data_IF_671410940916
#
_entry.id   IF_671410940916
#
_cell.length_a   1.000
_cell.length_b   1.000
_cell.length_c   1.000
_cell.angle_alpha   90.00
_cell.angle_beta   90.00
_cell.angle_gamma   90.00
#
_symmetry.space_group_name_H-M   'P 1'
#
loop_
_entity.id
_entity.type
_entity.pdbx_description
1 polymer ?
#
# COMPACT_ATOMS: atom_id res chain seq x y z
N UNK A 1 23.27 15.01 3.73
CA UNK A 1 22.23 15.64 3.78
C UNK A 1 20.69 15.11 4.28
N UNK A 2 20.24 15.20 5.25
CA UNK A 2 19.07 14.32 5.86
C UNK A 2 17.91 14.51 4.77
N UNK A 3 17.26 13.39 5.07
CA UNK A 3 15.57 12.88 4.26
C UNK A 3 14.74 12.58 5.21
N UNK A 4 13.65 13.26 4.59
CA UNK A 4 11.87 13.22 5.05
C UNK A 4 11.24 12.56 4.34
N UNK A 5 10.65 11.05 4.13
CA UNK A 5 10.11 10.56 3.20
C UNK A 5 8.07 10.57 4.45
N UNK A 6 7.40 11.19 3.78
CA UNK A 6 6.00 10.99 3.90
C UNK A 6 5.42 10.40 3.09
N UNK A 7 4.70 9.32 3.34
CA UNK A 7 4.12 8.02 2.64
C UNK A 7 2.94 8.12 2.44
N UNK A 8 1.99 7.65 1.45
CA UNK A 8 0.57 7.43 1.15
C UNK A 8 -0.12 9.14 0.48
N UNK A 9 -1.31 8.99 0.74
CA UNK A 9 -2.03 9.83 -0.35
C UNK A 9 -1.87 11.41 0.16
N UNK A 10 -1.72 12.60 -0.47
CA UNK A 10 -2.08 14.13 0.34
C UNK A 10 -3.45 14.44 0.70
N UNK A 11 -3.73 15.28 1.16
CA UNK A 11 -4.98 15.63 2.04
C UNK A 11 -5.81 16.48 0.34
N UNK A 12 -4.97 16.74 -0.12
CA UNK A 12 -5.51 16.86 -1.71
C UNK A 12 -6.37 15.95 -2.61
N UNK A 13 -5.56 14.68 -2.72
CA UNK A 13 -6.05 13.91 -3.53
C UNK A 13 -7.49 13.36 -2.72
N UNK A 14 -7.13 13.01 -1.41
CA UNK A 14 -8.43 12.80 -0.60
C UNK A 14 -9.93 13.70 -0.49
N UNK A 15 -9.33 15.23 -0.37
CA UNK A 15 -10.28 16.29 -0.59
C UNK A 15 -11.28 15.92 -2.19
N UNK A 16 -10.18 15.85 -3.16
CA UNK A 16 -10.58 16.24 -4.66
C UNK A 16 -11.82 14.76 -5.17
N UNK A 17 -12.92 15.06 -4.60
CA UNK A 17 -14.10 13.88 -4.90
C UNK A 17 -13.82 12.96 -6.06
N UNK A 18 -13.92 13.56 -7.13
CA UNK A 18 -13.64 13.18 -8.46
C UNK A 18 -12.40 12.30 -8.65
N UNK A 19 -11.23 12.04 -7.74
CA UNK A 19 -10.10 11.19 -7.92
C UNK A 19 -10.51 9.66 -7.22
N UNK A 20 -11.40 9.95 -6.66
CA UNK A 20 -12.44 8.58 -6.07
C UNK A 20 -11.46 7.77 -5.27
N UNK A 21 -10.93 8.39 -4.00
CA UNK A 21 -9.63 7.81 -3.14
C UNK A 21 -10.58 7.95 -2.09
N UNK A 22 -11.54 8.75 -1.94
CA UNK A 22 -12.77 8.62 -0.63
C UNK A 22 -13.69 8.06 -0.55
N UNK A 23 -13.82 6.86 0.13
CA UNK A 23 -15.47 6.43 0.19
C UNK A 23 -16.59 7.28 0.86
N UNK A 24 -15.93 8.38 1.24
CA UNK A 24 -17.15 9.11 2.11
C UNK A 24 -18.11 10.08 0.90
N UNK A 25 -17.59 10.35 -0.49
CA UNK A 25 -18.36 10.91 -1.82
C UNK A 25 -18.23 10.10 -2.60
N UNK A 26 -19.54 10.33 -3.20
CA UNK A 26 -19.51 9.30 -4.68
C UNK A 26 -18.70 10.25 -5.83
N UNK A 27 -18.00 9.31 -6.61
CA UNK A 27 -17.20 9.42 -7.36
C UNK A 27 -16.90 8.38 -8.03
N UNK A 28 -16.29 8.41 -9.88
CA UNK A 28 -15.78 7.64 -10.76
C UNK A 28 -14.54 6.62 -9.78
N UNK A 29 -14.55 5.57 -10.46
CA UNK A 29 -13.34 4.30 -9.75
C UNK A 29 -12.21 4.88 -10.40
N UNK A 30 -11.32 5.89 -9.93
CA UNK A 30 -10.09 6.07 -10.64
C UNK A 30 -8.90 5.68 -9.57
N UNK A 31 -8.70 6.14 -8.58
CA UNK A 31 -7.63 6.12 -7.83
C UNK A 31 -6.14 5.95 -8.28
N UNK A 32 -5.88 6.56 -9.19
CA UNK A 32 -4.56 6.73 -9.75
C UNK A 32 -3.86 8.06 -9.17
N UNK A 33 -2.59 8.08 -8.79
CA UNK A 33 -2.04 9.39 -8.63
C UNK A 33 -1.38 9.85 -9.62
N UNK A 34 -1.15 8.92 -10.76
CA UNK A 34 -0.67 9.45 -11.68
C UNK A 34 -2.16 9.52 -13.44
N UNK A 35 -2.07 10.63 -13.74
CA UNK A 35 -3.01 10.81 -15.05
C UNK A 35 -3.19 9.76 -15.88
N UNK A 36 -2.57 8.11 -15.94
CA UNK A 36 -2.72 7.28 -16.53
C UNK A 36 -2.27 6.47 -16.63
N UNK A 37 -2.85 5.11 -16.82
CA UNK A 37 -2.27 3.66 -16.33
C UNK A 37 -3.85 3.12 -15.40
N UNK A 38 -3.35 1.73 -15.33
CA UNK A 38 -4.53 1.12 -14.41
C UNK A 38 -5.68 1.69 -13.71
N UNK A 39 -6.67 1.70 -13.42
CA UNK A 39 -7.57 2.74 -12.66
C UNK A 39 -8.40 1.53 -11.74
N UNK A 40 -8.96 2.18 -10.47
CA UNK A 40 -9.85 1.43 -9.90
C UNK A 40 -10.85 0.59 -10.76
N UNK A 41 -11.31 1.41 -11.84
CA UNK A 41 -12.58 0.74 -12.58
C UNK A 41 -12.13 -0.29 -13.24
N UNK A 42 -10.39 -0.33 -13.42
CA UNK A 42 -9.88 -1.52 -14.18
C UNK A 42 -9.80 -2.38 -13.45
N UNK A 43 -9.01 -2.66 -12.06
CA UNK A 43 -9.12 -3.01 -11.16
C UNK A 43 -10.87 -3.95 -10.45
N UNK A 44 -11.50 -3.60 -10.49
CA UNK A 44 -13.01 -3.64 -10.23
C UNK A 44 -13.50 -4.69 -11.21
N UNK A 45 -13.33 -4.08 -12.43
CA UNK A 45 -14.47 -4.65 -13.38
C UNK A 45 -13.54 -5.75 -14.15
N UNK A 46 -12.42 -5.76 -14.44
CA UNK A 46 -11.68 -6.56 -14.65
C UNK A 46 -10.80 -7.69 -14.76
N UNK A 47 -10.22 -7.70 -13.50
CA UNK A 47 -9.29 -8.71 -12.42
C UNK A 47 -10.53 -9.58 -12.31
N UNK A 48 -10.29 -10.90 -12.33
CA UNK A 48 -10.90 -12.08 -11.24
C UNK A 48 -11.00 -11.98 -10.18
N UNK A 49 -12.22 -13.11 -9.83
CA UNK A 49 -12.54 -13.41 -8.46
C UNK A 49 -10.95 -13.60 -7.72
N UNK A 50 -10.03 -14.34 -7.99
CA UNK A 50 -9.01 -14.39 -7.35
C UNK A 50 -7.79 -13.48 -7.22
N UNK A 51 -7.88 -13.29 -8.49
CA UNK A 51 -7.00 -11.51 -8.14
C UNK A 51 -7.59 -11.00 -7.12
N UNK A 52 -8.77 -10.50 -6.95
CA UNK A 52 -9.92 -9.43 -7.07
C UNK A 52 -9.88 -10.11 -5.11
N UNK A 53 -9.39 -11.41 -4.61
CA UNK A 53 -9.41 -11.71 -3.22
C UNK A 53 -8.15 -11.52 -2.79
N UNK A 54 -7.31 -12.01 -3.56
CA UNK A 54 -5.95 -11.77 -3.15
C UNK A 54 -5.39 -10.24 -2.87
N UNK A 55 -5.65 -9.66 -3.74
CA UNK A 55 -5.50 -8.37 -3.34
C UNK A 55 -6.09 -7.40 -2.12
N UNK A 56 -7.26 -8.04 -1.64
CA UNK A 56 -7.90 -7.38 -1.05
C UNK A 56 -7.42 -8.01 0.18
N UNK A 57 -7.05 -9.28 0.40
CA UNK A 57 -6.51 -9.71 1.02
C UNK A 57 -4.94 -9.48 1.90
N UNK A 58 -4.17 -8.99 0.89
CA UNK A 58 -2.57 -8.91 0.94
C UNK A 58 -2.71 -7.46 1.20
N UNK A 59 -3.09 -6.45 0.83
CA UNK A 59 -3.15 -4.99 0.64
C UNK A 59 -4.20 -4.46 1.56
N UNK A 60 -5.23 -4.90 1.48
CA UNK A 60 -6.25 -4.71 2.86
C UNK A 60 -5.95 -5.30 4.06
N UNK A 61 -5.49 -6.80 4.24
CA UNK A 61 -5.33 -7.38 5.43
C UNK A 61 -7.34 -7.52 5.74
N UNK A 62 -7.84 -7.83 4.87
CA UNK A 62 -9.41 -7.69 4.76
C UNK A 62 -9.53 -9.50 4.76
N UNK A 63 -10.04 -9.85 5.90
CA UNK A 63 -10.65 -11.29 6.92
C UNK A 63 -11.93 -11.73 5.65
N UNK A 64 -12.30 -10.87 4.98
CA UNK A 64 -13.55 -10.85 3.94
C UNK A 64 -13.65 -10.71 2.41
N UNK A 65 -12.38 -10.99 2.21
CA UNK A 65 -12.07 -10.99 0.91
C UNK A 65 -11.91 -11.21 -0.06
N UNK A 66 -12.60 -12.78 0.26
CA UNK A 66 -13.16 -13.79 -0.92
C UNK A 66 -14.52 -13.47 -1.01
N UNK A 67 -15.21 -13.24 -0.08
CA UNK A 67 -16.64 -12.80 -0.05
C UNK A 67 -17.21 -11.71 -0.89
N UNK A 68 -16.04 -10.65 -0.45
CA UNK A 68 -16.20 -9.28 -1.10
C UNK A 68 -15.86 -9.65 -2.79
N UNK A 69 -14.90 -10.08 -2.91
CA UNK A 69 -14.34 -10.45 -4.14
C UNK A 69 -15.64 -11.42 -4.98
N UNK A 70 -15.98 -12.50 -4.43
CA UNK A 70 -17.10 -13.04 -4.94
C UNK A 70 -18.30 -12.01 -5.40
N UNK A 71 -18.74 -11.25 -4.80
CA UNK A 71 -19.99 -10.02 -4.67
C UNK A 71 -19.61 -8.99 -5.61
N UNK A 72 -18.40 -8.44 -5.68
CA UNK A 72 -17.92 -7.54 -6.90
C UNK A 72 -18.11 -8.65 -8.71
N UNK A 73 -17.67 -9.65 -8.53
CA UNK A 73 -17.63 -10.49 -9.56
C UNK A 73 -19.39 -10.84 -10.39
N UNK A 74 -20.17 -11.06 -9.34
CA UNK A 74 -21.59 -11.19 -9.51
C UNK A 74 -22.29 -9.53 -9.50
N UNK A 75 -21.65 -9.03 -9.23
CA UNK A 75 -22.34 -7.57 -9.37
C UNK A 75 -22.40 -6.70 -10.37
N UNK A 76 -20.63 -6.35 -11.07
CA UNK A 76 -20.60 -6.26 -12.49
C UNK A 76 -20.97 -7.35 -13.39
N UNK A 77 -20.97 -8.51 -13.54
CA UNK A 77 -21.64 -9.43 -14.26
C UNK A 77 -23.03 -9.07 -14.66
N UNK A 78 -24.02 -8.00 -13.84
CA UNK A 78 -25.20 -7.63 -14.06
C UNK A 78 -25.00 -5.85 -14.90
N UNK A 79 -24.37 -5.02 -14.27
CA UNK A 79 -23.85 -3.89 -15.22
C UNK A 79 -22.66 -3.60 -14.36
N UNK A 80 -21.33 -3.07 -15.01
CA UNK A 80 -20.19 -2.61 -14.17
C UNK A 80 -20.61 -1.47 -12.98
N UNK A 81 -19.02 -1.57 -12.16
CA UNK A 81 -19.19 -1.03 -11.15
C UNK A 81 -18.70 0.36 -11.59
N UNK A 82 -18.96 1.78 -11.58
CA UNK A 82 -18.77 3.01 -11.80
C UNK A 82 -17.71 4.24 -10.77
N UNK A 83 -19.15 3.50 -10.06
CA UNK A 83 -18.28 4.54 -8.56
C UNK A 83 -18.15 4.22 -7.24
N UNK A 84 -17.71 4.87 -6.62
CA UNK A 84 -17.17 4.23 -5.00
C UNK A 84 -18.55 3.85 -4.06
N UNK A 85 -19.39 4.92 -4.48
CA UNK A 85 -21.07 4.06 -3.82
C UNK A 85 -21.80 2.66 -4.24
N UNK A 86 -21.69 2.74 -5.75
CA UNK A 86 -21.79 1.48 -5.82
C UNK A 86 -20.83 0.31 -5.31
N UNK A 87 -19.34 0.46 -5.13
CA UNK A 87 -18.16 -0.27 -4.38
C UNK A 87 -18.55 -0.90 -2.64
N UNK A 88 -18.69 0.87 -2.41
CA UNK A 88 -18.85 0.75 -0.83
C UNK A 88 -20.34 0.08 -0.62
N UNK A 89 -21.39 -0.37 -1.47
CA UNK A 89 -22.68 -0.82 -1.14
C UNK A 89 -22.18 -2.46 -1.27
N UNK A 90 -21.71 -2.53 -2.10
CA UNK A 90 -21.18 -4.53 -2.53
C UNK A 90 -20.26 -4.87 -1.18
N UNK A 91 -19.32 -4.14 -0.49
CA UNK A 91 -18.46 -4.24 0.33
C UNK A 91 -19.33 -4.60 1.23
N UNK A 92 -20.58 -3.39 2.06
CA UNK A 92 -20.93 -3.22 2.53
C UNK A 92 -22.11 -4.68 3.32
N UNK A 93 -22.63 -5.05 1.63
CA UNK A 93 -23.44 -6.48 1.70
C UNK A 93 -22.49 -7.46 2.03
N UNK A 94 -21.66 -7.73 1.53
CA UNK A 94 -20.48 -8.97 1.70
C UNK A 94 -20.03 -9.04 3.71
N UNK A 95 -19.67 -8.32 4.20
CA UNK A 95 -19.57 -8.41 5.58
C UNK A 95 -20.83 -8.23 6.91
N UNK A 96 -21.01 -9.05 7.84
CA UNK A 96 -21.59 -9.08 8.58
C UNK A 96 -21.84 -7.23 9.39
N UNK A 97 -22.89 -7.12 10.34
CA UNK A 97 -22.61 -6.29 10.91
C UNK A 97 -22.15 -6.21 12.29
N UNK A 98 -21.71 -6.94 12.89
CA UNK A 98 -20.35 -7.12 13.86
C UNK A 98 -19.43 -6.23 13.53
N UNK A 99 -18.91 -6.97 12.54
CA UNK A 99 -17.81 -6.08 11.68
C UNK A 99 -17.37 -5.11 11.16
N UNK A 100 -18.69 -4.24 11.01
CA UNK A 100 -19.13 -2.88 10.85
C UNK A 100 -19.32 -1.86 11.70
N UNK A 101 -18.43 -2.21 12.89
CA UNK A 101 -18.57 -1.59 13.82
C UNK A 101 -17.77 -0.48 14.72
N UNK A 102 -16.40 -1.29 14.32
CA UNK A 102 -15.33 -0.72 15.08
C UNK A 102 -14.33 0.05 13.77
N UNK A 103 -14.52 0.09 12.61
CA UNK A 103 -14.30 1.26 11.26
C UNK A 103 -15.51 1.21 10.04
N UNK A 104 -14.99 2.07 9.27
CA UNK A 104 -15.79 1.94 8.18
C UNK A 104 -15.17 0.88 7.22
N UNK A 105 -16.47 -0.13 6.24
CA UNK A 105 -16.35 -1.33 5.94
C UNK A 105 -15.09 -1.22 4.90
N UNK A 106 -15.67 -0.07 4.68
CA UNK A 106 -14.55 0.33 2.33
C UNK A 106 -13.49 0.42 3.20
N UNK A 107 -12.73 0.50 3.99
CA UNK A 107 -11.59 1.24 4.56
C UNK A 107 -10.74 0.36 3.64
N UNK A 108 -10.16 -1.04 4.40
CA UNK A 108 -9.44 -1.91 3.94
C UNK A 108 -9.38 -2.35 1.96
N UNK A 109 -10.63 -2.59 1.68
CA UNK A 109 -10.73 -3.25 0.27
C UNK A 109 -10.54 -1.43 -0.59
N UNK A 110 -10.42 -0.11 -0.36
CA UNK A 110 -10.20 0.52 -0.84
C UNK A 110 -8.65 1.38 -0.88
N UNK A 111 -7.89 1.04 0.73
CA UNK A 111 -6.56 0.83 0.53
C UNK A 111 -6.09 -0.09 -0.47
N UNK A 112 -6.36 -1.79 -0.04
CA UNK A 112 -6.04 -2.63 -1.28
C UNK A 112 -5.94 -2.00 -2.51
N UNK A 113 -7.18 -2.19 -3.21
CA UNK A 113 -7.04 -1.14 -4.70
C UNK A 113 -6.24 -0.09 -5.17
N UNK A 114 -6.03 0.74 -3.67
CA UNK A 114 -5.35 2.08 -4.31
C UNK A 114 -3.64 1.59 -3.90
N UNK A 115 -3.34 0.84 -3.51
CA UNK A 115 -2.02 0.12 -3.56
C UNK A 115 -2.15 -0.71 -4.55
N UNK A 116 -2.86 -1.45 -5.42
CA UNK A 116 -3.04 -2.28 -6.59
C UNK A 116 -2.16 -1.14 -7.83
N UNK A 117 -3.60 -0.31 -7.70
CA UNK A 117 -3.38 1.26 -9.01
C UNK A 117 -2.26 2.03 -9.31
N UNK A 118 -1.11 2.22 -7.65
CA UNK A 118 -0.52 2.97 -7.69
C UNK A 118 1.03 1.86 -7.63
N UNK A 119 1.31 0.94 -7.61
CA UNK A 119 2.12 0.26 -7.15
C UNK A 119 2.94 0.77 -5.97
N UNK A 120 2.08 0.73 -4.98
CA UNK A 120 2.50 1.55 -4.04
C UNK A 120 3.80 1.10 -3.13
N UNK A 121 3.73 -0.22 -2.66
CA UNK A 121 4.75 -0.80 -1.90
C UNK A 121 5.77 -1.13 -3.24
N UNK A 122 6.27 -1.43 -4.15
CA UNK A 122 6.99 -1.42 -4.89
C UNK A 122 7.94 -0.27 -5.36
N UNK A 123 6.93 0.74 -5.31
CA UNK A 123 7.42 2.32 -5.49
C UNK A 123 8.13 2.63 -4.07
N UNK A 124 7.74 2.27 -3.41
CA UNK A 124 8.58 2.24 -2.15
C UNK A 124 9.52 1.93 -1.57
N UNK A 125 9.62 0.47 -2.44
CA UNK A 125 10.79 -0.59 -1.95
C UNK A 125 11.57 -0.01 -2.65
N UNK A 126 11.53 0.32 -4.07
CA UNK A 126 12.49 1.19 -5.14
C UNK A 126 13.34 2.45 -4.40
N UNK A 127 12.03 3.14 -3.65
CA UNK A 127 12.70 4.38 -3.06
C UNK A 127 12.99 4.30 -2.10
N UNK A 128 13.22 3.04 -1.20
CA UNK A 128 14.19 3.09 0.09
C UNK A 128 15.55 3.34 -0.66
N UNK A 129 16.03 2.28 -1.28
CA UNK A 129 16.97 2.02 -1.96
C UNK A 129 17.94 3.20 -2.84
N UNK A 130 16.85 3.65 -3.60
CA UNK A 130 17.13 4.97 -3.56
C UNK A 130 17.97 6.41 -2.78
N UNK A 131 16.96 5.98 -1.80
CA UNK A 131 17.16 6.98 -0.63
C UNK A 131 18.49 7.27 -0.38
N UNK A 132 18.79 5.56 0.33
CA UNK A 132 20.08 5.18 0.93
C UNK A 132 20.94 5.72 -0.06
N UNK A 133 21.29 5.18 -1.26
CA UNK A 133 22.33 5.26 -2.19
C UNK A 133 22.38 6.84 -1.72
N UNK A 134 21.91 7.68 -2.42
CA UNK A 134 21.96 9.24 -2.23
C UNK A 134 22.31 10.22 -0.92
N UNK A 135 22.59 9.38 0.43
CA UNK A 135 22.12 9.72 1.96
C UNK A 135 23.44 9.82 1.81
N UNK A 136 24.19 11.21 2.41
CA UNK A 136 25.88 11.71 2.79
C UNK A 136 25.95 11.22 3.96
N UNK A 137 27.34 10.32 3.96
CA UNK A 137 27.89 9.54 5.36
C UNK A 137 27.41 10.68 6.58
N UNK A 138 26.91 10.06 8.02
CA UNK A 138 26.18 10.82 8.68
C UNK A 138 24.82 11.43 8.21
N UNK A 139 24.30 11.23 7.22
CA UNK A 139 23.08 11.94 6.78
C UNK A 139 22.20 10.56 7.71
N UNK A 140 20.61 11.32 8.09
CA UNK A 140 19.44 10.71 8.79
C UNK A 140 18.48 10.63 7.33
N UNK A 141 18.02 9.36 7.64
CA UNK A 141 16.29 9.08 6.67
C UNK A 141 15.37 8.84 7.92
N UNK A 142 14.08 9.34 7.59
CA UNK A 142 12.77 9.61 8.55
C UNK A 142 11.87 9.59 7.38
N UNK A 143 10.78 8.39 7.94
CA UNK A 143 9.43 7.91 7.04
C UNK A 143 8.74 7.76 7.79
N UNK A 144 7.59 8.10 7.42
CA UNK A 144 6.41 8.39 7.80
C UNK A 144 5.30 7.44 7.19
N UNK A 145 4.68 6.51 8.11
CA UNK A 145 4.16 5.49 7.61
C UNK A 145 2.34 5.38 7.85
N UNK A 146 1.91 5.14 7.21
CA UNK A 146 0.54 5.31 7.41
C UNK A 146 -0.46 3.90 7.60
N UNK A 147 0.02 3.01 7.09
CA UNK A 147 -0.51 1.28 7.74
C UNK A 147 0.72 0.45 7.61
N UNK A 148 0.11 -0.85 8.26
CA UNK A 148 0.86 -1.75 8.83
C UNK A 148 1.98 -2.21 7.36
N UNK A 149 1.28 -2.14 6.66
CA UNK A 149 2.25 -2.75 5.30
C UNK A 149 3.79 -1.91 4.97
N UNK A 150 3.67 -0.69 4.89
CA UNK A 150 4.10 -0.07 4.70
C UNK A 150 5.34 0.31 5.99
N UNK A 151 5.47 0.29 7.04
CA UNK A 151 5.50 -0.06 8.58
C UNK A 151 6.33 -1.27 8.38
N UNK A 152 5.90 -2.09 8.14
CA UNK A 152 6.95 -3.58 7.68
C UNK A 152 7.79 -3.68 7.06
N UNK A 153 7.69 -2.82 5.73
CA UNK A 153 9.10 -2.94 4.58
C UNK A 153 10.08 -1.98 4.82
N UNK A 154 9.32 -0.63 4.94
CA UNK A 154 10.21 0.11 6.00
C UNK A 154 11.41 -0.71 7.46
N UNK A 155 10.93 -1.30 8.13
CA UNK A 155 11.37 -2.03 9.31
C UNK A 155 12.31 -3.17 8.61
N UNK A 156 11.97 -3.56 7.86
CA UNK A 156 12.21 -4.92 7.36
C UNK A 156 13.77 -4.19 6.14
N UNK A 157 13.32 -3.09 5.93
CA UNK A 157 14.58 -2.54 5.09
C UNK A 157 15.78 -1.78 5.57
N UNK A 158 15.30 -1.28 6.97
CA UNK A 158 15.71 -0.78 8.05
C UNK A 158 16.80 -1.62 8.70
N UNK A 159 16.59 -2.93 9.07
CA UNK A 159 17.11 -4.12 9.58
C UNK A 159 17.95 -4.45 8.45
N UNK A 160 17.88 -4.88 7.42
CA UNK A 160 18.78 -5.01 6.69
C UNK A 160 19.98 -4.21 6.33
N UNK A 161 19.57 -2.54 6.21
CA UNK A 161 21.11 -1.49 6.29
C UNK A 161 21.66 -1.94 7.98
N UNK A 162 20.79 -2.05 9.07
CA UNK A 162 21.80 -2.14 10.06
C UNK A 162 22.59 -3.75 10.48
N UNK A 163 22.26 -4.82 9.54
CA UNK A 163 22.72 -5.93 9.67
C UNK A 163 24.49 -5.78 8.81
N UNK A 164 25.31 -5.89 10.00
CA UNK A 164 26.22 -5.75 9.76
C UNK A 164 27.09 -6.82 9.05
N UNK A 165 28.55 -6.83 8.51
CA UNK A 165 29.41 -7.65 7.45
C UNK A 165 28.67 -9.36 7.47
N UNK A 166 28.19 -9.35 6.46
CA UNK A 166 27.90 -11.05 6.32
C UNK A 166 29.20 -11.68 5.23
N UNK A 167 30.26 -11.49 5.50
CA UNK A 167 31.32 -12.00 4.85
C UNK A 167 31.62 -13.00 5.91
N UNK A 168 32.14 -14.68 5.59
CA UNK A 168 32.08 -15.91 6.00
C UNK A 168 33.15 -15.39 6.93
N UNK A 169 33.61 -15.69 8.46
CA UNK A 169 34.49 -15.37 9.00
C UNK A 169 35.96 -15.85 9.02
N UNK A 170 35.98 -16.78 8.09
CA UNK A 170 37.84 -17.14 7.58
C UNK A 170 37.85 -15.50 6.49
N UNK A 171 37.24 -15.23 6.15
CA UNK A 171 37.97 -13.96 5.01
C UNK A 171 38.73 -12.84 6.45
N UNK A 172 39.89 -12.88 6.35
CA UNK A 172 40.78 -12.45 6.84
C UNK A 172 40.72 -10.47 7.07
N UNK A 173 39.92 -10.27 5.63
CA UNK A 173 39.25 -8.99 6.23
C UNK A 173 38.00 -8.84 5.19
N UNK A 174 37.00 -7.35 5.53
CA UNK A 174 35.76 -7.21 5.36
C UNK A 174 35.84 -6.67 4.04
N UNK A 175 35.55 -8.04 3.12
CA UNK A 175 35.40 -7.31 1.55
C UNK A 175 33.77 -6.49 1.08
N UNK A 176 33.13 -6.34 2.17
CA UNK A 176 31.78 -5.61 1.72
C UNK A 176 31.85 -4.49 3.20
N UNK A 177 33.03 -3.77 3.11
CA UNK A 177 33.44 -2.67 4.10
C UNK A 177 32.88 -1.92 3.48
N UNK A 178 32.06 -1.55 3.22
CA UNK A 178 31.44 -0.33 2.87
C UNK A 178 30.21 0.32 3.58
N UNK A 179 29.78 -0.60 4.76
CA UNK A 179 28.21 0.07 5.68
C UNK A 179 29.30 -0.17 6.90
N UNK A 180 29.79 1.01 7.15
CA UNK A 180 29.49 1.39 8.85
C UNK A 180 27.99 2.14 8.75
N UNK A 181 26.97 1.26 9.68
CA UNK A 181 25.74 1.69 9.65
C UNK A 181 26.05 2.21 11.38
N UNK A 182 25.81 3.78 11.40
CA UNK A 182 25.62 3.87 12.89
C UNK A 182 24.41 2.53 13.53
N UNK A 183 24.51 2.71 14.69
CA UNK A 183 23.57 1.88 15.93
C UNK A 183 22.28 2.32 15.16
N UNK A 184 21.11 1.76 15.45
CA UNK A 184 19.48 2.63 15.46
C UNK A 184 19.27 2.47 16.52
N UNK A 185 19.32 4.11 16.88
CA UNK A 185 18.94 4.99 18.37
C UNK A 185 17.24 4.33 18.77
N UNK A 186 17.34 3.72 19.63
CA UNK A 186 16.18 2.92 20.31
C UNK A 186 15.58 4.16 20.87
N UNK A 187 14.45 4.84 20.49
CA UNK A 187 13.54 5.76 21.44
C UNK A 187 12.66 5.13 21.67
#
# INVERSE_FOLDING_TARGET
>A
RDRLLDLGVSSFQLDTAERGFSFHKDAPLDMRMSKSGLSAYDVVNNYDERQLADIIYRYGEEKFSRRIAANIVKARAKKPIETTFELVDIIKSSMPQKAMRDAHPARRTFQAIRIEVNAELDVLKSTLEDAFDILAPGGRIAIITFHSLEDRIVKEQFAKWCQGCTCPKEFPVCVLSLIHISEPTRH
#
